data_IF_907689691399
#
_entry.id   IF_907689691399
#
_cell.length_a   1.000
_cell.length_b   1.000
_cell.length_c   1.000
_cell.angle_alpha   90.00
_cell.angle_beta   90.00
_cell.angle_gamma   90.00
#
_symmetry.space_group_name_H-M   'P 1'
#
loop_
_entity.id
_entity.type
_entity.pdbx_description
1 polymer ?
#
# COMPACT_ATOMS: atom_id res chain seq x y z
N UNK A 1 5.60 7.73 4.83
CA UNK A 1 6.61 8.65 3.98
C UNK A 1 5.76 8.37 2.72
N UNK A 2 5.43 9.04 2.17
CA UNK A 2 4.62 8.94 1.10
C UNK A 2 5.36 8.80 -0.31
N UNK A 3 5.51 7.15 -0.51
CA UNK A 3 5.70 6.28 -1.61
C UNK A 3 5.14 7.17 -3.50
N UNK A 4 4.50 7.84 -3.58
CA UNK A 4 4.33 8.14 -4.53
C UNK A 4 4.45 9.77 -4.71
N UNK A 5 4.66 9.99 -6.02
CA UNK A 5 4.62 11.78 -6.77
C UNK A 5 3.27 11.10 -7.41
N UNK A 6 2.45 12.91 -6.47
CA UNK A 6 1.08 13.34 -7.36
C UNK A 6 1.92 14.11 -8.54
N UNK A 7 0.59 13.39 -9.86
CA UNK A 7 0.85 14.29 -11.18
C UNK A 7 -0.65 14.52 -11.72
N UNK A 8 -1.47 14.42 -10.45
CA UNK A 8 -3.10 14.76 -11.00
C UNK A 8 -3.70 14.01 -11.68
N UNK A 9 -3.42 13.60 -12.22
CA UNK A 9 -4.10 12.63 -13.53
C UNK A 9 -3.76 11.67 -13.32
N UNK A 10 -2.24 11.03 -12.75
CA UNK A 10 -1.91 9.91 -12.49
C UNK A 10 -1.23 10.21 -11.56
N UNK A 11 -0.36 8.88 -10.70
CA UNK A 11 0.50 9.04 -9.66
C UNK A 11 1.80 8.16 -10.14
N UNK A 12 2.63 8.53 -9.66
CA UNK A 12 4.27 8.32 -9.53
C UNK A 12 4.46 7.35 -8.83
N UNK A 13 4.04 6.25 -8.05
CA UNK A 13 4.63 5.16 -7.50
C UNK A 13 6.08 4.83 -7.72
N UNK A 14 6.57 5.15 -6.18
CA UNK A 14 8.55 5.14 -6.16
C UNK A 14 8.63 3.30 -5.97
N UNK A 15 9.91 2.94 -5.91
CA UNK A 15 10.08 1.51 -5.20
C UNK A 15 10.09 1.74 -3.77
N UNK A 16 10.02 0.71 -2.97
CA UNK A 16 10.38 0.99 -1.48
C UNK A 16 10.31 -1.01 -1.69
N UNK A 17 9.87 -1.07 -0.09
CA UNK A 17 10.24 -1.91 0.52
C UNK A 17 9.37 -3.50 -0.31
N UNK A 18 8.15 -3.43 -0.68
CA UNK A 18 7.44 -4.24 -1.75
C UNK A 18 7.94 -4.17 -3.19
N UNK A 19 7.51 -3.08 -3.72
CA UNK A 19 7.42 -2.89 -4.84
C UNK A 19 9.38 -2.49 -5.32
N UNK A 20 9.93 -3.40 -6.21
CA UNK A 20 11.26 -3.21 -6.92
C UNK A 20 10.98 -2.20 -8.26
N UNK A 21 10.40 -1.42 -8.36
CA UNK A 21 10.34 -0.47 -9.98
C UNK A 21 9.57 0.64 -9.62
N UNK A 22 9.68 1.57 -10.76
CA UNK A 22 8.44 2.76 -10.50
C UNK A 22 7.29 2.55 -11.41
N UNK A 23 6.33 3.02 -11.12
CA UNK A 23 5.22 2.49 -11.42
C UNK A 23 4.10 3.87 -11.55
N UNK A 24 4.04 4.35 -12.76
CA UNK A 24 2.72 5.16 -13.20
C UNK A 24 1.12 4.59 -13.26
N UNK A 25 0.73 4.94 -12.33
CA UNK A 25 -0.59 4.70 -12.31
C UNK A 25 -1.79 5.57 -12.47
N UNK A 26 -2.74 5.28 -13.14
CA UNK A 26 -3.88 6.39 -13.12
C UNK A 26 -4.85 6.43 -14.33
N UNK A 27 -6.21 6.94 -14.66
CA UNK A 27 -7.17 7.24 -15.58
C UNK A 27 -6.29 8.00 -16.88
N UNK A 28 -5.76 7.43 -17.51
CA UNK A 28 -4.92 8.43 -18.64
C UNK A 28 -5.88 8.88 -20.06
N UNK A 29 -7.53 8.54 -20.03
CA UNK A 29 -8.31 8.64 -20.78
C UNK A 29 -8.34 10.34 -21.06
N UNK A 30 -8.82 10.54 -19.45
CA UNK A 30 -8.45 12.48 -19.91
C UNK A 30 -7.43 12.87 -20.26
N UNK A 31 -6.34 12.39 -19.60
CA UNK A 31 -5.08 13.39 -20.33
C UNK A 31 -4.72 12.87 -22.08
N UNK A 32 -5.24 11.85 -22.26
CA UNK A 32 -5.07 11.69 -24.03
C UNK A 32 -6.22 11.76 -24.55
N UNK A 33 -7.19 12.23 -24.22
CA UNK A 33 -8.57 12.48 -25.00
C UNK A 33 -9.05 11.17 -25.45
N UNK A 34 -8.52 10.53 -25.12
CA UNK A 34 -9.48 8.88 -25.17
C UNK A 34 -10.60 8.46 -24.73
N UNK A 35 -11.21 6.80 -26.03
CA UNK A 35 -12.41 6.34 -25.02
C UNK A 35 -11.98 5.69 -23.71
N UNK A 36 -10.84 4.93 -24.14
CA UNK A 36 -10.81 3.72 -23.03
C UNK A 36 -9.32 3.42 -22.81
N UNK A 37 -8.65 2.97 -22.24
CA UNK A 37 -7.40 3.27 -21.57
C UNK A 37 -6.41 1.96 -22.23
N UNK A 38 -7.27 0.95 -23.30
CA UNK A 38 -6.28 0.57 -24.15
C UNK A 38 -6.17 1.60 -25.33
N UNK A 39 -6.92 2.30 -25.88
CA UNK A 39 -6.54 3.57 -26.44
C UNK A 39 -5.14 4.39 -26.57
N UNK A 40 -5.33 4.57 -25.10
CA UNK A 40 -4.12 5.41 -24.41
C UNK A 40 -2.73 4.79 -24.04
N UNK A 41 -3.08 3.65 -24.12
CA UNK A 41 -1.68 2.80 -23.86
C UNK A 41 -1.49 2.65 -25.46
N UNK A 42 -2.00 2.21 -26.68
CA UNK A 42 -1.83 2.16 -27.98
C UNK A 42 -1.14 3.37 -28.44
N UNK A 43 -1.81 4.68 -28.47
CA UNK A 43 -1.27 6.12 -29.02
C UNK A 43 0.35 6.17 -27.76
N UNK A 44 0.61 5.76 -26.28
CA UNK A 44 1.46 6.45 -25.60
C UNK A 44 3.02 5.29 -26.57
N UNK A 45 2.54 4.05 -26.48
CA UNK A 45 3.67 2.83 -27.04
C UNK A 45 3.93 3.85 -28.48
N UNK A 46 3.17 3.71 -29.58
CA UNK A 46 3.41 4.62 -30.59
C UNK A 46 4.67 5.23 -30.27
N UNK A 47 4.16 6.23 -29.65
CA UNK A 47 5.07 7.43 -29.13
C UNK A 47 5.83 7.74 -28.44
N UNK A 48 6.75 6.58 -27.97
CA UNK A 48 7.66 5.92 -27.58
C UNK A 48 8.76 5.46 -27.99
N UNK A 49 8.03 4.25 -29.19
CA UNK A 49 9.20 3.91 -30.35
C UNK A 49 10.40 4.68 -30.73
N UNK A 50 10.31 5.57 -30.82
CA UNK A 50 11.50 7.04 -31.49
C UNK A 50 12.39 6.41 -30.23
N UNK A 51 12.26 6.08 -29.29
CA UNK A 51 13.10 6.66 -28.13
C UNK A 51 14.21 5.18 -27.85
N UNK A 52 13.76 3.95 -28.54
CA UNK A 52 14.22 2.68 -28.19
C UNK A 52 14.44 2.19 -27.49
N UNK A 53 13.58 2.15 -26.33
CA UNK A 53 14.40 1.78 -24.65
C UNK A 53 14.35 0.42 -25.05
N UNK A 54 15.70 0.19 -24.03
CA UNK A 54 15.85 -1.03 -23.87
C UNK A 54 16.22 -1.06 -22.08
N UNK A 55 16.01 -2.03 -21.83
CA UNK A 55 14.38 -2.88 -21.64
C UNK A 55 13.68 -1.94 -21.79
N UNK A 56 12.02 -2.09 -22.60
CA UNK A 56 10.81 -1.72 -22.69
C UNK A 56 10.12 -1.76 -20.85
N UNK A 57 9.43 -0.37 -20.93
CA UNK A 57 8.67 -0.42 -20.24
C UNK A 57 7.39 -1.39 -19.81
N UNK A 58 6.94 -1.62 -19.17
CA UNK A 58 5.25 -2.87 -18.90
C UNK A 58 4.70 -1.91 -19.26
N UNK A 59 3.82 -2.14 -19.54
CA UNK A 59 1.99 -1.76 -19.59
C UNK A 59 1.05 -2.21 -19.30
N UNK A 60 0.28 -2.13 -18.58
CA UNK A 60 -0.64 -2.62 -17.87
C UNK A 60 -2.07 -2.00 -18.52
N UNK A 61 -3.28 -2.13 -18.53
CA UNK A 61 -4.58 -1.67 -17.95
C UNK A 61 -5.99 -2.04 -17.55
N UNK A 62 -6.64 -1.83 -17.16
CA UNK A 62 -8.06 -1.96 -16.44
C UNK A 62 -9.16 -1.13 -17.39
N UNK A 63 -10.31 -1.12 -17.71
CA UNK A 63 -11.66 -0.34 -18.05
C UNK A 63 -11.24 0.87 -16.90
N UNK A 64 -10.91 0.87 -16.12
CA UNK A 64 -10.53 2.06 -15.02
C UNK A 64 -9.48 2.85 -15.26
N UNK A 65 -7.88 2.08 -15.07
CA UNK A 65 -6.85 2.65 -14.62
C UNK A 65 -6.01 1.85 -16.18
N UNK A 66 -4.90 2.62 -16.15
CA UNK A 66 -4.00 2.39 -17.12
C UNK A 66 -2.19 2.41 -16.15
N UNK A 67 -1.34 1.55 -16.23
CA UNK A 67 -0.33 1.44 -15.39
C UNK A 67 0.52 0.99 -16.61
N UNK A 68 1.91 1.32 -16.12
CA UNK A 68 3.51 1.74 -16.79
C UNK A 68 4.55 1.36 -15.72
N UNK A 69 5.10 0.40 -15.93
CA UNK A 69 6.08 -0.14 -15.33
C UNK A 69 7.72 -0.29 -15.45
N UNK A 70 8.30 0.39 -14.69
CA UNK A 70 9.96 0.18 -14.94
C UNK A 70 10.96 0.12 -13.89
N UNK A 71 12.13 -0.23 -14.04
CA UNK A 71 13.28 -0.82 -12.96
C UNK A 71 13.73 0.99 -12.98
N UNK A 72 13.60 1.25 -14.33
CA UNK A 72 14.72 2.42 -14.60
C UNK A 72 14.21 3.97 -14.52
N UNK A 73 14.48 4.59 -13.46
CA UNK A 73 14.52 5.64 -13.53
C UNK A 73 14.26 7.14 -14.45
N UNK A 74 14.95 6.50 -15.80
CA UNK A 74 15.19 7.95 -16.25
C UNK A 74 13.86 7.50 -17.72
N UNK A 75 13.53 5.84 -18.07
CA UNK A 75 12.03 5.27 -18.81
C UNK A 75 11.03 6.13 -18.31
N UNK A 76 11.14 6.31 -17.01
CA UNK A 76 9.84 6.88 -16.55
C UNK A 76 9.82 7.98 -16.65
N UNK A 77 10.84 8.84 -16.25
CA UNK A 77 10.76 10.30 -16.23
C UNK A 77 10.52 10.65 -17.74
N UNK A 78 11.03 9.83 -19.26
CA UNK A 78 10.52 10.38 -20.60
C UNK A 78 9.27 9.33 -20.78
N UNK A 79 9.04 8.57 -20.42
CA UNK A 79 7.77 7.85 -20.45
C UNK A 79 6.25 9.28 -19.82
N UNK A 80 6.80 9.49 -18.64
CA UNK A 80 6.29 11.11 -17.92
C UNK A 80 6.06 12.44 -19.20
N UNK A 81 7.43 12.73 -19.80
CA UNK A 81 7.90 13.17 -20.63
C UNK A 81 6.48 13.29 -21.51
N UNK A 82 6.66 11.95 -22.51
CA UNK A 82 6.12 12.04 -23.69
C UNK A 82 4.53 12.23 -23.22
N UNK A 83 3.54 11.19 -22.06
CA UNK A 83 2.70 11.21 -22.10
C UNK A 83 1.98 12.82 -21.39
N UNK A 84 2.69 14.04 -20.96
CA UNK A 84 2.69 15.47 -20.82
C UNK A 84 2.88 16.05 -22.85
N UNK A 85 3.38 15.74 -22.98
CA UNK A 85 3.58 16.43 -24.68
C UNK A 85 1.80 15.65 -25.37
N UNK A 86 1.88 14.17 -25.05
CA UNK A 86 0.92 14.01 -26.09
C UNK A 86 -0.75 14.24 -24.96
N UNK A 87 -0.80 14.95 -23.85
CA UNK A 87 -1.75 15.73 -23.36
C UNK A 87 -2.75 16.48 -23.90
N UNK A 88 -4.34 16.28 -24.44
CA UNK A 88 -5.23 17.26 -24.76
C UNK A 88 -5.23 18.60 -23.87
N UNK A 89 -4.76 18.42 -22.99
CA UNK A 89 -4.91 19.82 -21.89
C UNK A 89 -3.70 20.32 -21.73
N UNK A 90 -3.18 21.14 -22.10
CA UNK A 90 -1.66 21.88 -21.74
C UNK A 90 -1.64 22.26 -20.88
N UNK A 91 -3.03 23.04 -19.89
CA UNK A 91 -2.98 23.36 -18.31
C UNK A 91 -2.42 22.52 -17.58
N UNK A 92 -2.78 20.79 -17.76
CA UNK A 92 -2.23 19.79 -16.73
C UNK A 92 -1.19 19.48 -17.09
N UNK A 93 0.22 20.11 -17.75
CA UNK A 93 1.25 19.79 -18.32
C UNK A 93 2.15 20.45 -17.02
N UNK A 94 3.26 19.95 -16.94
CA UNK A 94 4.08 19.88 -15.75
C UNK A 94 5.52 21.28 -16.69
N UNK A 95 5.41 22.61 -15.83
CA UNK A 95 6.37 23.92 -16.67
C UNK A 95 8.14 22.68 -16.53
N UNK A 96 9.02 24.00 -16.91
CA UNK A 96 10.54 23.79 -17.70
C UNK A 96 10.73 23.34 -15.53
N UNK A 97 10.88 23.56 -14.88
CA UNK A 97 10.98 23.57 -13.33
C UNK A 97 10.67 22.60 -12.69
N UNK A 98 8.78 22.40 -12.99
CA UNK A 98 8.20 20.99 -12.62
C UNK A 98 9.23 19.75 -13.15
N UNK A 99 9.08 19.67 -14.22
CA UNK A 99 9.91 18.33 -14.96
C UNK A 99 11.62 18.39 -14.50
N UNK A 100 12.03 19.73 -14.18
CA UNK A 100 13.15 19.23 -13.65
C UNK A 100 13.24 18.93 -12.50
N UNK A 101 12.87 19.27 -11.58
CA UNK A 101 12.10 18.58 -9.92
C UNK A 101 11.89 17.18 -9.90
N UNK A 102 11.05 16.36 -11.08
CA UNK A 102 10.88 15.34 -11.20
C UNK A 102 11.84 14.47 -11.63
N UNK A 103 12.08 15.35 -12.75
CA UNK A 103 13.49 13.76 -13.55
C UNK A 103 14.86 13.84 -11.74
N UNK A 104 15.13 15.03 -11.38
CA UNK A 104 16.07 14.57 -9.88
C UNK A 104 15.74 13.35 -8.95
N UNK A 105 14.28 14.29 -8.68
CA UNK A 105 13.65 13.06 -7.79
C UNK A 105 13.14 11.67 -8.24
N UNK A 106 13.20 11.71 -9.41
CA UNK A 106 13.50 9.89 -9.73
C UNK A 106 14.67 9.82 -10.11
N UNK A 107 15.43 10.26 -10.59
CA UNK A 107 16.90 9.45 -10.69
C UNK A 107 17.68 9.52 -9.66
N UNK A 108 17.49 10.28 -8.61
CA UNK A 108 18.51 10.64 -7.03
C UNK A 108 17.59 9.51 -6.28
N UNK A 109 16.29 9.05 -6.53
CA UNK A 109 15.52 8.05 -5.68
C UNK A 109 16.29 6.68 -5.00
N UNK A 110 16.52 6.42 -3.80
CA UNK A 110 17.28 5.65 -3.47
C UNK A 110 16.08 4.54 -2.57
N UNK A 111 15.87 3.70 -3.32
CA UNK A 111 14.92 2.41 -2.67
C UNK A 111 15.21 2.55 -1.18
N UNK A 112 14.25 2.39 -0.17
CA UNK A 112 14.49 1.57 1.40
C UNK A 112 14.48 0.44 0.95
N UNK A 113 15.47 -0.15 2.15
CA UNK A 113 15.29 -1.24 2.30
C UNK A 113 14.15 -1.77 2.67
N UNK A 114 13.68 -3.38 2.61
CA UNK A 114 12.31 -3.97 2.82
C UNK A 114 12.87 -4.16 4.69
N UNK A 115 11.79 -3.81 5.45
CA UNK A 115 11.86 -3.80 6.87
C UNK A 115 11.95 -4.99 7.24
N UNK A 116 12.88 -5.60 8.27
CA UNK A 116 12.92 -7.03 8.59
C UNK A 116 12.24 -7.39 9.79
N UNK A 117 11.21 -8.34 9.44
CA UNK A 117 10.15 -8.84 10.26
C UNK A 117 10.46 -10.09 10.70
N UNK A 118 10.03 -10.81 11.66
CA UNK A 118 9.68 -11.81 12.25
C UNK A 118 8.54 -12.50 13.32
N UNK A 119 8.30 -13.44 13.67
CA UNK A 119 7.03 -13.99 14.66
C UNK A 119 7.77 -13.31 16.05
N UNK A 120 6.53 -12.61 16.63
CA UNK A 120 6.81 -12.11 18.02
C UNK A 120 6.79 -10.59 17.68
N UNK A 121 7.15 -9.83 16.66
CA UNK A 121 7.80 -8.55 16.27
C UNK A 121 5.95 -8.15 17.02
N UNK A 122 6.33 -7.21 17.55
CA UNK A 122 5.71 -5.51 17.77
C UNK A 122 5.39 -4.64 16.43
N UNK A 123 4.59 -4.48 15.97
CA UNK A 123 4.32 -3.24 14.92
C UNK A 123 3.13 -2.43 15.56
N UNK A 124 3.50 -1.23 15.41
CA UNK A 124 2.86 0.15 14.94
C UNK A 124 2.20 0.35 14.02
N UNK A 125 1.10 0.87 13.63
CA UNK A 125 -0.23 1.26 12.81
C UNK A 125 -0.68 2.80 12.80
N UNK A 126 -0.09 3.33 11.94
CA UNK A 126 -0.36 5.62 12.19
C UNK A 126 -2.23 5.21 11.69
N UNK A 127 -2.68 5.87 13.20
CA UNK A 127 -4.47 6.12 12.32
C UNK A 127 -4.55 7.40 12.08
N UNK A 128 -6.32 7.87 11.31
CA UNK A 128 -6.41 8.55 11.12
C UNK A 128 -6.32 10.15 11.95
N UNK A 129 -6.28 9.67 13.32
CA UNK A 129 -6.02 10.86 13.89
C UNK A 129 -4.39 11.36 14.41
N UNK A 130 -3.27 11.05 13.47
CA UNK A 130 -2.49 10.45 13.81
C UNK A 130 -1.97 9.69 15.01
N UNK A 131 -2.46 9.13 16.22
CA UNK A 131 -2.23 8.17 16.81
C UNK A 131 -2.24 7.02 16.28
N UNK A 132 -1.45 6.33 17.24
CA UNK A 132 -0.91 4.78 16.66
C UNK A 132 -2.04 3.97 16.87
N UNK A 133 -2.04 2.96 16.85
CA UNK A 133 -2.39 1.27 16.96
C UNK A 133 -1.65 0.31 17.42
N UNK A 134 -1.37 -0.30 17.80
CA UNK A 134 -0.87 -1.58 18.32
C UNK A 134 -0.60 -3.63 17.86
N UNK A 135 -0.15 -3.97 17.07
CA UNK A 135 0.00 -4.89 16.88
C UNK A 135 0.79 -5.91 16.87
N UNK A 136 0.83 -7.17 17.16
CA UNK A 136 1.90 -8.72 16.45
C UNK A 136 2.17 -9.32 15.85
N UNK A 137 3.01 -9.71 15.08
CA UNK A 137 3.01 -10.89 14.68
C UNK A 137 3.43 -11.78 14.77
N UNK A 138 2.20 -12.80 14.84
CA UNK A 138 1.88 -14.44 15.29
C UNK A 138 1.86 -15.62 14.26
N UNK A 139 1.98 -14.92 13.27
CA UNK A 139 2.74 -16.44 12.00
C UNK A 139 3.83 -16.05 11.18
N UNK A 140 4.21 -17.19 10.79
CA UNK A 140 5.50 -17.19 9.89
C UNK A 140 5.02 -16.82 8.50
N UNK A 141 4.19 -17.12 8.38
CA UNK A 141 3.03 -16.18 7.13
C UNK A 141 2.28 -15.24 7.53
N UNK A 142 2.27 -13.54 7.43
CA UNK A 142 1.83 -12.63 8.15
C UNK A 142 0.96 -12.57 8.59
N UNK A 143 0.88 -13.63 9.64
CA UNK A 143 -0.47 -13.16 10.59
C UNK A 143 -0.91 -12.60 11.82
N UNK A 144 -1.28 -11.61 11.74
CA UNK A 144 -1.62 -10.44 12.89
C UNK A 144 -2.65 -10.54 13.64
N UNK A 145 -2.10 -9.90 15.57
CA UNK A 145 -3.25 -9.41 16.48
C UNK A 145 -3.08 -8.27 16.25
N UNK A 146 -4.14 -7.48 16.38
CA UNK A 146 -4.50 -6.27 16.56
C UNK A 146 -4.59 -5.79 17.74
N UNK A 147 -4.21 -5.52 18.78
CA UNK A 147 -4.71 -5.28 20.61
C UNK A 147 -5.68 -4.29 20.19
N UNK A 148 -6.48 -3.95 20.95
CA UNK A 148 -7.57 -3.29 21.17
C UNK A 148 -6.76 -1.53 22.33
N UNK A 149 -5.73 -1.34 22.11
CA UNK A 149 -5.20 -0.16 22.42
C UNK A 149 -4.83 0.71 20.98
N UNK A 150 -4.68 2.08 21.62
CA UNK A 150 -3.78 2.97 20.82
C UNK A 150 -3.20 4.02 21.73
N UNK A 151 -2.23 4.78 21.15
CA UNK A 151 -1.57 5.77 22.15
C UNK A 151 -0.91 6.98 20.67
N UNK A 152 -0.90 8.51 21.46
CA UNK A 152 -0.15 9.42 20.83
C UNK A 152 0.82 9.02 20.36
N UNK A 153 2.03 8.20 20.61
CA UNK A 153 3.28 7.86 20.71
C UNK A 153 3.55 6.71 19.80
N UNK A 154 4.41 6.26 18.89
CA UNK A 154 4.71 4.85 18.78
C UNK A 154 5.83 4.24 19.39
N UNK A 155 5.55 4.29 20.46
CA UNK A 155 6.18 3.08 21.87
C UNK A 155 5.18 2.68 23.04
N UNK A 156 5.85 1.86 22.77
CA UNK A 156 4.75 0.56 23.15
C UNK A 156 5.96 -0.67 24.29
N UNK A 157 5.38 -0.68 25.59
CA UNK A 157 6.58 -1.94 26.50
C UNK A 157 5.55 -2.91 25.91
N UNK A 158 5.82 -4.20 26.84
CA UNK A 158 5.64 -5.92 26.36
C UNK A 158 4.64 -5.85 27.61
N UNK A 159 4.69 -4.94 28.92
CA UNK A 159 3.93 -4.70 29.96
C UNK A 159 2.21 -4.21 29.58
N UNK A 160 2.30 -3.21 28.46
CA UNK A 160 1.04 -2.68 28.40
C UNK A 160 0.52 -3.32 27.60
N UNK A 161 0.75 -4.59 26.88
CA UNK A 161 0.22 -5.73 26.06
C UNK A 161 -0.42 -6.79 26.66
N UNK A 162 0.10 -6.93 27.89
CA UNK A 162 -0.49 -8.36 28.39
C UNK A 162 -1.68 -8.31 28.38
N UNK A 163 -2.41 -7.50 29.27
CA UNK A 163 -3.76 -7.39 29.51
C UNK A 163 -4.83 -6.31 28.43
N UNK A 164 -4.39 -6.38 27.15
CA UNK A 164 -5.12 -5.64 26.39
C UNK A 164 -5.49 -6.75 25.60
N UNK A 165 -6.94 -6.53 25.28
CA UNK A 165 -8.15 -7.51 24.41
C UNK A 165 -7.32 -7.68 23.06
N UNK A 166 -7.39 -8.67 22.44
CA UNK A 166 -7.04 -8.87 21.07
C UNK A 166 -8.80 -8.28 20.08
N UNK A 167 -8.41 -7.27 19.55
CA UNK A 167 -9.46 -6.59 18.64
C UNK A 167 -9.92 -7.52 17.28
N UNK A 168 -8.37 -7.71 16.67
CA UNK A 168 -8.81 -9.03 15.19
C UNK A 168 -7.46 -9.79 15.31
N UNK A 169 -7.70 -10.74 14.70
CA UNK A 169 -6.49 -11.20 14.24
C UNK A 169 -6.50 -11.77 12.48
N UNK A 170 -5.79 -11.61 11.76
CA UNK A 170 -5.95 -11.69 10.01
C UNK A 170 -4.90 -12.20 9.81
N UNK A 171 -4.78 -13.01 8.76
CA UNK A 171 -3.83 -13.21 7.83
C UNK A 171 -3.78 -11.91 7.01
N UNK A 172 -2.23 -11.65 6.15
CA UNK A 172 -2.03 -10.43 5.74
C UNK A 172 -1.03 -10.76 5.00
N UNK A 173 -0.71 -9.93 3.68
CA UNK A 173 0.36 -9.82 2.90
C UNK A 173 1.71 -9.06 3.59
N UNK A 174 2.89 -9.06 3.48
CA UNK A 174 3.91 -8.19 3.86
C UNK A 174 4.02 -6.85 3.31
N UNK A 175 3.17 -6.15 2.50
CA UNK A 175 3.11 -5.20 1.94
C UNK A 175 3.15 -4.07 2.74
N UNK A 176 2.28 -3.67 4.28
CA UNK A 176 2.85 -2.92 5.23
C UNK A 176 3.72 -2.98 5.76
N UNK A 177 4.15 -4.06 6.30
CA UNK A 177 5.22 -4.62 6.84
C UNK A 177 6.58 -4.01 6.17
N UNK A 178 6.68 -4.81 5.22
CA UNK A 178 8.08 -3.97 3.69
C UNK A 178 8.57 -3.15 3.84
N UNK A 179 7.62 -1.83 3.36
CA UNK A 179 6.86 -0.49 3.20
C UNK A 179 7.47 0.16 4.31
N UNK A 180 7.58 -0.01 5.71
CA UNK A 180 7.73 0.53 6.59
C UNK A 180 6.54 1.55 6.80
N UNK A 181 4.97 0.75 6.80
CA UNK A 181 3.63 2.04 6.94
C UNK A 181 3.42 1.43 8.29
N UNK A 182 4.05 0.07 8.76
CA UNK A 182 3.75 -0.34 9.77
C UNK A 182 5.13 -0.89 10.73
N UNK A 183 5.37 0.02 11.56
CA UNK A 183 6.77 -0.25 12.36
C UNK A 183 7.24 -0.96 13.42
N UNK A 184 8.28 -1.98 12.83
CA UNK A 184 8.22 -2.76 14.11
C UNK A 184 9.22 -2.01 15.28
N UNK A 185 8.79 -2.29 16.09
CA UNK A 185 9.36 -1.79 17.24
C UNK A 185 10.04 -2.54 18.75
N UNK A 186 9.33 -3.36 18.86
CA UNK A 186 10.26 -4.62 19.32
C UNK A 186 9.70 -6.35 19.41
N UNK A 187 9.97 -6.77 20.22
CA UNK A 187 9.91 -8.40 19.73
C UNK A 187 9.44 -9.37 20.75
N UNK A 188 8.46 -9.79 21.12
CA UNK A 188 8.22 -10.60 22.44
C UNK A 188 7.40 -12.04 21.73
N UNK A 189 7.35 -13.14 23.18
CA UNK A 189 6.94 -13.62 22.53
C UNK A 189 5.13 -13.78 21.95
N UNK A 190 4.64 -14.30 21.12
CA UNK A 190 3.12 -13.69 20.76
C UNK A 190 2.08 -14.08 22.02
N UNK A 191 1.23 -13.00 22.34
CA UNK A 191 0.23 -13.19 23.26
C UNK A 191 -1.14 -13.42 22.69
N UNK A 192 -1.17 -13.82 21.50
CA UNK A 192 -2.34 -14.55 21.13
C UNK A 192 -2.09 -15.75 20.18
N UNK A 193 -3.10 -16.60 19.91
CA UNK A 193 -2.83 -17.87 19.08
C UNK A 193 -3.18 -16.97 17.94
N UNK A 194 -2.63 -17.75 16.47
CA UNK A 194 -3.23 -17.14 15.43
C UNK A 194 -4.06 -17.98 14.47
N UNK A 195 -4.89 -19.13 15.67
CA UNK A 195 -6.14 -20.29 15.23
C UNK A 195 -7.36 -19.24 15.81
N UNK A 196 -6.98 -18.01 16.86
CA UNK A 196 -8.09 -17.76 17.42
C UNK A 196 -9.19 -16.53 16.12
N UNK A 197 -8.07 -16.65 15.20
CA UNK A 197 -9.25 -15.61 14.65
C UNK A 197 -9.82 -15.59 13.63
N UNK A 198 -10.76 -14.95 12.89
CA UNK A 198 -11.81 -15.07 12.44
C UNK A 198 -11.44 -15.20 10.88
N UNK A 199 -10.30 -15.19 10.50
CA UNK A 199 -9.76 -15.61 9.61
C UNK A 199 -8.89 -16.97 9.54
N UNK A 200 -8.68 -17.67 10.57
CA UNK A 200 -8.06 -19.10 10.87
C UNK A 200 -7.08 -19.38 10.06
N UNK A 201 -5.51 -19.38 10.95
CA UNK A 201 -4.27 -19.85 10.32
C UNK A 201 -3.98 -19.85 9.56
N UNK A 202 -2.46 -19.91 9.17
CA UNK A 202 -1.26 -19.92 8.37
C UNK A 202 -1.15 -21.25 7.34
N UNK A 203 -1.96 -22.10 7.78
CA UNK A 203 -1.93 -23.12 6.97
C UNK A 203 -3.17 -23.27 5.84
N UNK A 204 -2.32 -23.59 4.84
CA UNK A 204 -3.17 -23.90 3.36
C UNK A 204 -4.70 -24.79 3.51
N UNK A 205 -5.78 -23.90 4.08
CA UNK A 205 -7.74 -24.55 4.04
C UNK A 205 -8.43 -23.88 2.85
N UNK A 206 -8.93 -24.65 2.39
CA UNK A 206 -10.05 -24.59 1.00
C UNK A 206 -10.95 -23.45 1.79
N UNK A 207 -11.16 -22.23 1.58
CA UNK A 207 -12.02 -21.31 1.94
C UNK A 207 -10.73 -20.13 2.69
N UNK A 208 -9.41 -20.11 3.18
CA UNK A 208 -8.69 -19.41 3.51
C UNK A 208 -8.97 -18.04 2.39
N UNK A 209 -9.46 -16.92 3.35
CA UNK A 209 -9.54 -15.14 2.57
C UNK A 209 -8.26 -15.21 3.31
N UNK A 210 -7.25 -14.57 2.33
CA UNK A 210 -5.98 -13.54 2.32
C UNK A 210 -6.64 -12.11 1.84
N UNK A 211 -6.24 -11.29 3.05
CA UNK A 211 -6.79 -9.89 3.19
C UNK A 211 -6.20 -9.10 2.26
N UNK A 212 -6.28 -7.88 1.96
CA UNK A 212 -5.41 -6.51 1.29
C UNK A 212 -4.54 -6.02 2.42
N UNK A 213 -3.61 -5.67 2.03
CA UNK A 213 -2.28 -4.91 3.18
C UNK A 213 -3.53 -4.11 4.38
N UNK A 214 -4.46 -3.08 3.65
CA UNK A 214 -4.87 -2.06 4.18
C UNK A 214 -6.51 -2.40 4.56
N UNK A 215 -6.29 -3.86 5.10
CA UNK A 215 -7.57 -4.45 5.75
C UNK A 215 -7.63 -4.25 7.39
N UNK A 216 -6.08 -4.25 7.50
CA UNK A 216 -6.13 -3.81 9.59
C UNK A 216 -6.37 -2.46 9.38
N UNK A 217 -5.54 -1.64 9.01
CA UNK A 217 -6.13 -0.57 8.93
C UNK A 217 -7.47 0.03 8.36
N UNK A 218 -8.28 -0.56 7.71
CA UNK A 218 -9.60 -0.30 7.73
C UNK A 218 -10.15 -0.66 9.01
N UNK A 219 -9.87 -1.90 10.10
CA UNK A 219 -10.51 -2.38 10.89
C UNK A 219 -10.16 -1.56 12.20
N UNK A 220 -9.07 -1.21 12.31
CA UNK A 220 -8.07 0.05 13.30
C UNK A 220 -9.43 0.93 12.96
N UNK A 221 -9.47 1.96 12.06
CA UNK A 221 -9.94 3.19 11.77
C UNK A 221 -11.17 3.36 12.26
N UNK A 222 -11.63 1.89 11.55
CA UNK A 222 -13.43 1.74 11.88
C UNK A 222 -13.89 1.44 13.45
N UNK A 223 -12.82 0.97 14.21
CA UNK A 223 -13.08 0.56 15.98
C UNK A 223 -12.91 2.10 16.55
N UNK A 224 -12.18 2.80 15.97
CA UNK A 224 -11.97 4.26 16.69
C UNK A 224 -12.59 4.83 16.30
N UNK A 225 -12.92 5.05 15.13
CA UNK A 225 -13.41 6.63 14.16
C UNK A 225 -15.02 6.01 13.51
N UNK A 226 -15.38 5.19 13.15
CA UNK A 226 -16.34 4.54 12.95
C UNK A 226 -16.28 4.83 11.15
N UNK A 227 -14.65 4.90 10.44
CA UNK A 227 -14.83 5.10 9.08
C UNK A 227 -15.05 4.22 8.20
N UNK A 228 -15.45 4.03 7.18
CA UNK A 228 -15.30 2.63 6.58
C UNK A 228 -15.37 3.03 4.81
N UNK A 229 -14.65 3.10 4.48
CA UNK A 229 -14.27 2.89 2.93
C UNK A 229 -15.01 1.51 2.50
N UNK A 230 -15.17 0.66 2.91
CA UNK A 230 -15.92 -1.21 2.06
C UNK A 230 -17.22 -0.54 1.87
N UNK A 231 -17.45 -1.29 0.48
CA UNK A 231 -18.60 -1.31 0.20
C UNK A 231 -19.69 -1.90 0.80
N UNK A 232 -19.10 -3.01 1.80
CA UNK A 232 -20.35 -3.85 2.66
C UNK A 232 -19.47 -3.44 4.80
N UNK A 233 -20.43 -2.83 5.01
CA UNK A 233 -19.57 -2.47 6.56
C UNK A 233 -19.65 -3.91 7.33
N UNK A 234 -20.66 -4.41 7.04
CA UNK A 234 -20.94 -5.97 7.85
C UNK A 234 -19.48 -6.75 7.63
N UNK A 235 -19.03 -7.07 6.58
CA UNK A 235 -17.97 -7.73 6.11
C UNK A 235 -17.06 -7.14 6.75
N UNK A 236 -16.46 -6.22 7.28
CA UNK A 236 -15.46 -5.11 7.82
C UNK A 236 -15.63 -5.89 9.77
N UNK A 237 -16.99 -5.63 10.37
CA UNK A 237 -17.54 -5.64 11.35
C UNK A 237 -17.00 -7.75 11.79
N UNK A 238 -17.49 -7.96 10.79
CA UNK A 238 -17.08 -9.75 11.07
C UNK A 238 -15.84 -10.03 11.42
N UNK A 239 -14.93 -9.21 10.99
CA UNK A 239 -13.09 -9.48 11.65
C UNK A 239 -12.73 -8.73 12.61
N UNK A 240 -13.85 -8.13 13.51
CA UNK A 240 -13.81 -7.75 14.76
C UNK A 240 -13.53 -9.18 15.78
N UNK A 241 -13.10 -9.43 16.40
CA UNK A 241 -13.60 -10.38 17.77
C UNK A 241 -14.12 -9.58 18.91
N UNK A 242 -15.80 -10.41 18.41
CA UNK A 242 -17.01 -10.39 19.19
C UNK A 242 -16.39 -10.79 20.47
N UNK A 243 -16.51 -9.62 21.64
CA UNK A 243 -16.30 -9.85 23.22
C UNK A 243 -17.15 -11.45 23.07
N UNK A 244 -16.50 -12.70 23.86
CA UNK A 244 -17.41 -13.99 23.83
C UNK A 244 -18.27 -12.87 25.51
N UNK A 245 -19.02 -12.21 25.52
CA UNK A 245 -19.53 -11.81 26.81
C UNK A 245 -20.29 -13.13 27.40
N UNK A 246 -18.89 -13.11 28.76
CA UNK A 246 -19.83 -14.20 29.88
C UNK A 246 -21.37 -14.31 29.73
N UNK A 247 -21.63 -15.47 29.53
CA UNK A 247 -22.45 -16.46 29.99
C UNK A 247 -22.19 -17.31 31.19
#
# INVERSE_FOLDING_TARGET
MQNYIDLKEFKVYLPDGDRRSFYIYGDLRNLLGTKNNFSCIKKLKESLQELDFKPQPKFTFTELHAGIQSKDALIIFLTIEKLMSLSVDKSKTLNINEMTSLKEKLLNWVAPKPQKWKMGDIFSLELEDESFAFGQIIGPHPTVALFDYKKDLAEISYSELLDKKILSIIHTTTINLNNWSWKVLDNYSPLANKDDGPSGTDTFQIGLQSFSPNVLDSIANYYWFRTCDWADEESLKDLIIKDKNNS
#
